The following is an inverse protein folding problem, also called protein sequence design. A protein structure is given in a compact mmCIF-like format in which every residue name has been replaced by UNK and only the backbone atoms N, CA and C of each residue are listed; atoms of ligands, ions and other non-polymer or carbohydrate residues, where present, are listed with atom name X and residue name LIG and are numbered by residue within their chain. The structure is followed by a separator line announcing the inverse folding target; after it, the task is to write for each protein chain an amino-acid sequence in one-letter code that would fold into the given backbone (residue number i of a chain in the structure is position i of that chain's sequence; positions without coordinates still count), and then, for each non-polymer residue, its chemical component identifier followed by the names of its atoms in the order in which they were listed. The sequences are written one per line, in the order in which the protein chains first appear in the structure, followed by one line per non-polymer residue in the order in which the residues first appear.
data_IF_507722809877
#
_entry.id   IF_507722809877
#
_cell.length_a   1.000
_cell.length_b   1.000
_cell.length_c   1.000
_cell.angle_alpha   90.00
_cell.angle_beta   90.00
_cell.angle_gamma   90.00
#
_symmetry.space_group_name_H-M   'P 1'
#
loop_
_entity.id
_entity.type
_entity.pdbx_description
1 polymer ?
#
# COMPACT_ATOMS: atom_id res chain seq x y z
N UNK A 1 -1.37 32.81 2.14
CA UNK A 1 -1.00 32.69 3.45
C UNK A 1 -0.92 31.28 3.04
N UNK A 2 0.43 30.58 3.51
CA UNK A 2 0.84 29.33 2.93
C UNK A 2 -0.02 28.28 3.97
N UNK A 3 0.06 27.32 2.81
CA UNK A 3 -1.08 26.50 4.26
C UNK A 3 0.32 25.50 4.94
N UNK A 4 0.21 25.59 5.85
CA UNK A 4 1.53 25.03 7.16
C UNK A 4 1.23 23.44 6.51
N UNK A 5 2.79 22.58 6.90
CA UNK A 5 3.03 21.49 6.30
C UNK A 5 1.81 20.56 7.61
N UNK A 6 1.21 19.58 7.04
CA UNK A 6 0.59 18.22 7.33
C UNK A 6 1.26 16.77 7.57
N UNK A 7 1.01 16.29 8.70
CA UNK A 7 1.34 15.37 8.85
C UNK A 7 0.49 14.43 9.67
N UNK A 8 0.50 13.06 8.81
CA UNK A 8 -0.22 12.34 9.00
C UNK A 8 0.43 10.74 9.58
N UNK A 9 -0.69 10.09 10.37
CA UNK A 9 0.31 9.09 10.82
C UNK A 9 -1.45 7.80 11.00
N UNK A 10 -0.71 6.79 10.53
CA UNK A 10 -1.63 5.68 10.27
C UNK A 10 -1.25 4.08 10.95
N UNK A 11 -1.69 3.20 11.67
CA UNK A 11 -1.37 1.85 11.93
C UNK A 11 -3.13 1.11 11.84
N UNK A 12 -2.69 0.16 11.57
CA UNK A 12 -4.13 -0.88 11.60
C UNK A 12 -3.62 -2.69 10.98
N UNK A 13 -4.28 -2.89 11.18
CA UNK A 13 -4.14 -4.61 10.91
C UNK A 13 -4.89 -4.73 9.31
N UNK A 14 -4.04 -5.01 8.37
CA UNK A 14 -4.43 -5.63 7.11
C UNK A 14 -5.31 -7.05 7.10
N UNK A 15 -4.59 -7.82 7.87
CA UNK A 15 -5.14 -9.05 8.44
C UNK A 15 -5.29 -9.59 10.09
N UNK A 16 -5.62 -10.64 10.22
CA UNK A 16 -5.07 -10.66 11.81
C UNK A 16 -3.94 -10.65 12.30
N UNK A 17 -3.01 -11.38 11.53
CA UNK A 17 -1.94 -11.21 11.74
C UNK A 17 -0.74 -10.57 10.95
N UNK A 18 -0.87 -9.92 10.41
CA UNK A 18 -0.32 -8.67 9.49
C UNK A 18 -0.91 -6.87 10.18
N UNK A 19 0.23 -6.87 10.60
CA UNK A 19 0.25 -5.27 10.71
C UNK A 19 0.62 -4.43 9.63
N UNK A 20 -0.33 -2.87 10.01
CA UNK A 20 0.84 -2.05 8.94
C UNK A 20 0.41 -0.66 9.86
N UNK A 21 2.34 -0.06 9.56
CA UNK A 21 2.22 1.11 10.04
C UNK A 21 2.98 1.94 8.70
N UNK A 22 2.19 3.43 9.03
CA UNK A 22 2.73 4.26 8.27
C UNK A 22 2.66 6.09 8.93
N UNK A 23 3.68 6.55 8.65
CA UNK A 23 4.22 7.87 8.59
C UNK A 23 4.27 8.52 7.45
N UNK A 24 3.67 10.03 7.33
CA UNK A 24 3.08 11.12 6.07
C UNK A 24 3.90 12.21 6.43
N UNK A 25 4.58 13.48 6.43
CA UNK A 25 5.08 14.61 6.75
C UNK A 25 4.83 14.94 4.88
N UNK A 26 3.90 16.24 4.75
CA UNK A 26 4.09 17.06 3.92
C UNK A 26 3.28 18.42 3.74
N UNK A 27 4.93 19.35 3.36
CA UNK A 27 4.43 20.86 3.36
C UNK A 27 4.30 21.22 1.65
N UNK A 28 4.01 22.57 1.38
CA UNK A 28 3.74 23.10 0.41
C UNK A 28 4.72 24.80 0.48
N UNK A 29 5.47 23.99 -0.28
CA UNK A 29 6.67 25.49 -0.93
C UNK A 29 6.09 26.12 -2.26
N UNK A 30 5.50 27.26 -1.96
CA UNK A 30 4.97 28.31 -2.77
C UNK A 30 3.47 27.24 -3.55
N UNK A 31 3.65 27.07 -4.98
CA UNK A 31 2.83 26.12 -6.14
C UNK A 31 3.34 24.70 -5.68
N UNK A 32 4.79 24.40 -4.84
CA UNK A 32 4.73 23.20 -4.79
C UNK A 32 4.57 22.25 -3.99
N UNK A 33 4.59 20.91 -3.83
CA UNK A 33 4.33 20.54 -2.38
C UNK A 33 5.81 18.91 -2.47
N UNK A 34 6.43 18.75 -1.12
CA UNK A 34 7.11 18.09 -0.90
C UNK A 34 6.87 17.32 -0.08
N UNK A 35 7.13 16.02 0.13
CA UNK A 35 6.00 15.11 0.69
C UNK A 35 7.26 13.81 1.03
N UNK A 36 7.52 13.00 2.59
CA UNK A 36 8.25 12.41 2.81
C UNK A 36 7.26 11.29 3.90
N UNK A 37 7.20 10.31 3.46
CA UNK A 37 6.44 8.46 4.34
C UNK A 37 7.20 7.48 3.74
N UNK A 38 7.44 6.80 5.25
CA UNK A 38 7.63 5.69 5.75
C UNK A 38 6.14 5.10 5.66
N UNK A 39 6.60 3.56 5.13
CA UNK A 39 5.21 2.51 5.51
C UNK A 39 5.59 1.38 5.83
N UNK A 40 5.65 0.55 6.77
CA UNK A 40 5.87 -0.93 7.39
C UNK A 40 5.20 -1.51 7.07
N UNK A 41 4.86 -2.85 7.10
CA UNK A 41 4.28 -3.85 7.32
C UNK A 41 4.93 -5.13 8.45
N UNK A 42 4.86 -5.86 9.15
CA UNK A 42 4.75 -6.66 10.29
C UNK A 42 3.95 -8.15 10.19
N UNK A 43 4.65 -8.98 9.82
CA UNK A 43 4.10 -9.92 9.35
C UNK A 43 4.04 -10.93 10.79
N UNK A 44 4.04 -10.53 12.23
CA UNK A 44 4.24 -11.35 12.94
C UNK A 44 5.23 -12.41 12.91
N UNK A 45 5.29 -12.89 14.38
CA UNK A 45 6.01 -14.26 14.54
C UNK A 45 5.51 -15.60 13.69
N UNK A 46 6.47 -15.94 12.98
CA UNK A 46 5.93 -17.21 12.13
C UNK A 46 7.08 -18.22 12.90
N UNK A 47 6.22 -19.57 12.96
CA UNK A 47 7.00 -20.52 14.05
C UNK A 47 8.55 -21.19 12.62
N UNK A 48 9.30 -21.31 12.99
CA UNK A 48 10.31 -21.66 12.26
C UNK A 48 11.00 -23.27 12.09
N UNK A 49 9.87 -24.12 10.96
CA UNK A 49 10.02 -25.51 10.67
C UNK A 49 11.22 -25.66 9.84
N UNK A 50 11.78 -26.78 10.45
CA UNK A 50 12.73 -27.69 9.42
C UNK A 50 12.76 -28.97 9.74
N UNK A 51 13.59 -29.68 8.76
CA UNK A 51 13.62 -31.15 8.43
C UNK A 51 13.54 -31.74 9.85
N UNK A 52 14.52 -31.29 11.12
CA UNK A 52 14.31 -31.51 12.26
C UNK A 52 13.13 -31.63 12.94
N UNK A 53 12.84 -30.61 13.21
CA UNK A 53 11.47 -29.57 13.52
C UNK A 53 10.37 -29.36 12.96
N UNK A 54 9.89 -30.39 11.99
CA UNK A 54 8.54 -30.17 10.98
C UNK A 54 7.44 -29.72 11.68
N UNK A 55 7.38 -29.42 13.41
CA UNK A 55 6.32 -28.93 13.81
C UNK A 55 5.96 -27.25 14.46
N UNK A 56 7.54 -26.96 14.46
CA UNK A 56 8.12 -25.81 15.21
C UNK A 56 7.91 -25.97 16.59
N UNK A 57 8.26 -27.10 17.36
CA UNK A 57 8.07 -27.43 18.77
C UNK A 57 9.57 -26.79 19.51
N UNK A 58 10.55 -26.38 18.70
CA UNK A 58 11.86 -25.94 19.13
C UNK A 58 11.36 -24.19 20.09
N UNK A 59 10.36 -23.53 19.42
CA UNK A 59 9.20 -22.29 19.46
C UNK A 59 10.63 -21.10 18.59
N UNK A 60 11.44 -21.55 17.75
CA UNK A 60 11.80 -20.91 16.93
C UNK A 60 11.11 -19.73 16.72
N UNK A 61 10.91 -18.41 16.45
CA UNK A 61 9.98 -18.21 15.02
C UNK A 61 10.81 -16.69 14.56
N UNK A 62 10.40 -16.37 13.46
CA UNK A 62 11.08 -15.72 12.46
C UNK A 62 9.79 -14.45 12.45
N UNK A 63 10.07 -13.05 12.07
CA UNK A 63 8.95 -12.54 11.59
C UNK A 63 9.25 -11.63 10.13
N UNK A 64 8.83 -11.76 9.04
CA UNK A 64 8.73 -10.92 8.05
C UNK A 64 9.10 -9.76 8.19
N UNK A 65 9.52 -8.80 7.29
CA UNK A 65 9.71 -6.90 7.54
C UNK A 65 9.16 -6.76 6.01
N UNK A 66 8.49 -6.07 5.30
CA UNK A 66 8.82 -4.89 4.63
C UNK A 66 8.67 -3.39 4.83
N UNK A 67 9.54 -2.74 4.01
CA UNK A 67 10.00 -1.22 4.69
C UNK A 67 9.84 -0.81 3.34
N UNK A 68 9.22 0.37 3.07
CA UNK A 68 8.76 0.85 1.89
C UNK A 68 9.34 2.91 2.55
N UNK A 69 10.30 3.35 2.09
CA UNK A 69 10.45 5.10 2.24
C UNK A 69 10.20 5.31 1.14
N UNK A 70 9.32 6.97 0.62
CA UNK A 70 8.77 7.58 -0.35
C UNK A 70 9.10 9.01 0.06
N UNK A 71 9.94 9.74 -1.03
CA UNK A 71 10.03 10.75 -1.32
C UNK A 71 9.40 11.68 -2.56
N UNK A 72 8.03 12.18 -2.28
CA UNK A 72 7.50 13.01 -3.07
C UNK A 72 7.81 14.56 -3.64
N UNK A 73 7.21 14.64 -4.85
CA UNK A 73 7.21 16.08 -4.97
C UNK A 73 5.97 16.24 -5.79
N UNK A 74 5.16 17.29 -6.04
CA UNK A 74 4.39 17.70 -6.32
C UNK A 74 4.36 19.14 -7.05
N UNK A 75 3.64 19.42 -7.82
CA UNK A 75 4.21 20.97 -8.81
C UNK A 75 2.20 21.21 -8.99
N UNK A 76 1.88 22.55 -8.65
CA UNK A 76 0.61 23.27 -9.30
C UNK A 76 1.16 23.57 -10.72
N UNK A 77 1.04 23.43 -11.48
CA UNK A 77 1.43 23.73 -12.97
C UNK A 77 0.54 24.67 -13.37
N UNK A 78 -1.09 24.72 -13.63
CA UNK A 78 -1.70 25.79 -13.96
C UNK A 78 -3.03 25.41 -12.80
N UNK A 79 -4.33 26.41 -12.80
CA UNK A 79 -5.47 26.48 -11.70
C UNK A 79 -6.03 24.70 -11.67
N UNK A 80 -5.73 24.13 -13.07
CA UNK A 80 -6.51 23.15 -13.11
C UNK A 80 -6.43 21.59 -13.71
N UNK A 81 -4.61 21.90 -13.72
CA UNK A 81 -3.71 20.44 -13.40
C UNK A 81 -2.40 20.57 -12.76
N UNK A 82 -2.13 19.43 -12.59
CA UNK A 82 -1.21 19.26 -11.23
C UNK A 82 -0.67 17.69 -11.36
N UNK A 83 0.85 17.92 -11.57
CA UNK A 83 1.57 17.00 -11.56
C UNK A 83 2.02 16.58 -10.34
N UNK A 84 2.38 15.09 -10.02
CA UNK A 84 3.00 14.49 -9.28
C UNK A 84 4.28 13.40 -9.11
N UNK A 85 4.80 13.38 -8.53
CA UNK A 85 6.21 11.79 -8.96
C UNK A 85 6.59 11.74 -7.64
N UNK A 86 6.85 10.64 -7.64
CA UNK A 86 7.69 10.05 -6.52
C UNK A 86 8.63 9.20 -6.47
N UNK A 87 9.76 8.83 -6.28
CA UNK A 87 10.97 7.34 -5.68
C UNK A 87 10.34 6.72 -4.35
N UNK A 88 10.85 5.80 -4.62
CA UNK A 88 10.48 4.89 -3.24
C UNK A 88 11.42 3.71 -3.17
N UNK A 89 12.00 3.73 -1.93
CA UNK A 89 13.15 2.68 -1.83
C UNK A 89 12.85 1.65 -1.11
N UNK A 90 12.46 0.46 -1.55
CA UNK A 90 11.56 -1.17 -1.07
C UNK A 90 12.84 -1.74 -0.79
N UNK A 91 11.99 -2.43 0.79
CA UNK A 91 12.95 -3.07 0.94
C UNK A 91 12.07 -4.34 1.95
N UNK A 92 12.62 -5.49 1.57
CA UNK A 92 11.89 -7.03 1.74
C UNK A 92 12.91 -7.72 2.63
N UNK A 93 12.61 -7.90 3.65
CA UNK A 93 13.80 -9.13 4.24
C UNK A 93 12.95 -9.91 5.24
N UNK A 94 12.95 -10.91 5.21
CA UNK A 94 12.66 -12.48 5.65
C UNK A 94 14.15 -13.36 5.86
N UNK A 95 14.25 -13.54 7.36
CA UNK A 95 14.65 -13.84 8.21
C UNK A 95 15.96 -13.59 7.75
N UNK A 96 17.39 -14.22 6.80
CA UNK A 96 18.43 -13.60 6.66
C UNK A 96 18.84 -13.63 5.44
N UNK A 97 17.61 -13.28 4.82
CA UNK A 97 17.67 -13.00 3.18
C UNK A 97 16.99 -11.04 3.11
N UNK A 98 17.09 -10.44 1.68
CA UNK A 98 16.80 -9.46 1.88
C UNK A 98 16.83 -9.05 0.29
N UNK A 99 15.57 -8.46 -0.70
CA UNK A 99 15.49 -7.64 -1.45
C UNK A 99 15.53 -6.34 -1.47
N UNK A 100 16.14 -5.77 -2.21
CA UNK A 100 16.22 -3.78 -2.59
C UNK A 100 15.88 -3.94 -3.58
N UNK A 101 14.55 -2.62 -3.75
CA UNK A 101 14.33 -1.90 -4.86
C UNK A 101 14.00 -0.52 -4.90
N UNK A 102 14.28 -0.04 -6.34
CA UNK A 102 14.28 1.66 -6.79
C UNK A 102 12.72 1.41 -7.58
N UNK A 103 11.61 2.07 -6.32
CA UNK A 103 10.07 2.45 -7.52
C UNK A 103 9.84 3.91 -7.66
N UNK A 104 9.63 4.36 -9.05
CA UNK A 104 8.49 5.35 -9.57
C UNK A 104 7.36 5.45 -9.54
N UNK A 105 6.70 6.26 -9.49
CA UNK A 105 5.31 6.75 -9.77
C UNK A 105 5.15 8.13 -9.91
N UNK A 106 4.51 8.40 -10.31
CA UNK A 106 4.37 9.85 -11.42
C UNK A 106 2.33 9.17 -11.70
N UNK A 107 1.92 11.02 -11.74
CA UNK A 107 0.79 10.88 -11.84
C UNK A 107 0.58 12.68 -12.23
N UNK A 108 -0.82 12.71 -12.77
CA UNK A 108 -1.78 14.19 -13.26
C UNK A 108 -3.30 13.87 -12.71
N UNK A 109 -3.20 15.51 -12.00
CA UNK A 109 -4.65 15.00 -11.91
C UNK A 109 -5.10 16.27 -12.36
N UNK A 110 -6.05 16.63 -13.08
CA UNK A 110 -6.75 17.55 -13.60
C UNK A 110 -8.30 17.86 -12.90
N UNK A 111 -8.54 19.23 -12.73
CA UNK A 111 -9.88 19.59 -12.06
C UNK A 111 -10.69 20.29 -13.18
N UNK A 112 -11.47 20.17 -13.64
CA UNK A 112 -12.75 20.51 -14.24
C UNK A 112 -13.42 22.12 -14.06
N UNK A 113 -13.04 22.89 -14.93
CA UNK A 113 -13.35 24.43 -14.82
C UNK A 113 -14.86 24.69 -14.78
N UNK A 114 -15.94 23.56 -15.21
CA UNK A 114 -17.23 24.51 -14.79
C UNK A 114 -17.96 22.98 -14.04
N UNK A 115 -17.59 21.68 -13.52
CA UNK A 115 -18.04 20.51 -13.36
C UNK A 115 -17.16 20.29 -12.05
N UNK A 116 -18.32 19.88 -11.23
CA UNK A 116 -17.19 19.71 -10.12
C UNK A 116 -16.73 18.27 -10.42
N UNK A 117 -15.84 18.00 -10.95
CA UNK A 117 -15.32 16.66 -11.30
C UNK A 117 -13.56 16.77 -11.74
N UNK A 118 -13.10 15.75 -10.97
CA UNK A 118 -11.54 15.84 -11.01
C UNK A 118 -10.87 14.35 -11.18
N UNK A 119 -10.17 14.40 -12.29
CA UNK A 119 -9.91 13.40 -12.89
C UNK A 119 -8.50 13.23 -12.54
N UNK A 120 -8.06 12.23 -12.76
CA UNK A 120 -6.66 11.28 -11.99
C UNK A 120 -5.78 10.06 -12.42
N UNK A 121 -4.90 10.49 -13.78
CA UNK A 121 -4.34 9.33 -13.76
C UNK A 121 -2.92 9.13 -12.53
N UNK A 122 -2.58 8.17 -12.89
CA UNK A 122 -1.19 7.11 -11.93
C UNK A 122 -0.75 6.46 -12.50
N UNK A 123 0.63 6.49 -13.02
CA UNK A 123 1.49 5.05 -12.68
C UNK A 123 1.85 4.80 -11.50
N UNK A 124 1.85 3.48 -10.71
CA UNK A 124 2.89 3.38 -9.43
C UNK A 124 3.65 2.02 -9.67
N UNK A 125 4.76 2.34 -9.36
CA UNK A 125 5.68 1.31 -9.01
C UNK A 125 6.39 1.23 -10.18
N UNK A 126 7.45 1.72 -11.22
CA UNK A 126 8.00 1.31 -12.00
C UNK A 126 9.63 1.09 -11.84
N UNK A 127 9.58 0.18 -11.47
CA UNK A 127 11.06 -0.09 -11.49
C UNK A 127 11.84 -1.19 -11.48
N UNK A 128 13.24 -1.36 -11.51
CA UNK A 128 14.02 -2.86 -11.82
C UNK A 128 13.06 -4.24 -11.17
N UNK A 129 13.40 -5.29 -11.55
CA UNK A 129 13.13 -6.38 -10.53
C UNK A 129 13.81 -6.26 -9.70
N UNK A 130 13.44 -7.51 -8.35
CA UNK A 130 13.58 -7.11 -7.18
C UNK A 130 14.26 -8.71 -6.89
N UNK A 131 15.20 -8.83 -6.22
CA UNK A 131 15.88 -10.69 -6.15
C UNK A 131 16.38 -10.62 -5.08
N UNK A 132 15.78 -11.64 -4.54
CA UNK A 132 16.58 -11.99 -2.82
C UNK A 132 17.70 -12.61 -2.73
N UNK A 133 18.76 -12.31 -2.10
CA UNK A 133 20.08 -12.64 -1.50
C UNK A 133 20.12 -12.94 -0.13
N UNK A 134 21.21 -13.45 0.29
CA UNK A 134 21.41 -13.78 1.72
C UNK A 134 21.90 -15.24 2.07
N UNK A 135 22.45 -15.11 3.40
CA UNK A 135 22.94 -16.17 3.82
C UNK A 135 22.00 -17.49 3.87
N UNK A 136 20.53 -17.32 4.26
CA UNK A 136 19.82 -18.57 4.09
C UNK A 136 19.52 -19.20 2.28
N UNK A 137 20.59 -18.31 1.53
CA UNK A 137 20.22 -18.96 0.22
C UNK A 137 21.79 -20.06 0.16
N UNK A 138 22.60 -20.19 1.07
CA UNK A 138 23.73 -20.77 1.15
C UNK A 138 23.25 -21.88 1.73
N UNK A 139 23.91 -23.10 0.97
CA UNK A 139 23.50 -24.64 1.33
C UNK A 139 25.11 -25.08 1.66
N UNK A 140 25.83 -25.96 2.15
CA UNK A 140 27.02 -26.93 2.48
C UNK A 140 26.33 -28.12 1.58
N UNK A 141 27.33 -28.92 1.10
CA UNK A 141 27.15 -29.95 0.50
C UNK A 141 28.62 -30.43 0.14
N UNK A 142 28.08 -32.00 0.21
CA UNK A 142 29.02 -32.66 -0.47
C UNK A 142 28.93 -32.70 -1.44
N UNK A 143 30.09 -32.91 -2.55
CA UNK A 143 29.45 -32.85 -4.37
C UNK A 143 29.17 -34.41 -3.95
N UNK A 144 28.53 -34.71 -5.14
CA UNK A 144 28.19 -36.02 -5.84
C UNK A 144 29.35 -37.13 -6.12
N UNK A 145 29.62 -38.33 -5.44
CA UNK A 145 30.72 -38.91 -5.92
C UNK A 145 31.86 -38.49 -4.46
N UNK A 146 32.28 -37.56 -3.88
CA UNK A 146 33.24 -37.45 -2.98
C UNK A 146 33.40 -38.42 -1.79
N UNK A 147 34.70 -38.51 -1.73
CA UNK A 147 35.32 -39.54 -0.84
C UNK A 147 35.26 -39.24 0.40
N UNK A 148 34.65 -40.17 1.73
CA UNK A 148 34.60 -39.88 2.80
C UNK A 148 35.45 -39.23 3.62
N UNK A 149 34.85 -37.61 4.10
CA UNK A 149 35.73 -36.92 4.87
C UNK A 149 36.11 -35.70 3.75
N UNK A 150 35.81 -35.38 2.82
CA UNK A 150 35.60 -34.38 1.99
C UNK A 150 35.26 -33.39 2.72
N UNK A 151 35.94 -32.34 2.39
CA UNK A 151 34.97 -31.04 3.09
C UNK A 151 33.88 -30.49 2.12
N UNK A 152 32.70 -29.79 3.06
CA UNK A 152 31.72 -29.63 2.40
C UNK A 152 31.73 -28.09 1.33
N UNK A 153 31.17 -28.26 0.38
CA UNK A 153 31.55 -27.18 -0.68
C UNK A 153 30.14 -26.33 0.03
N UNK A 154 30.20 -25.05 0.08
CA UNK A 154 29.10 -24.17 0.09
C UNK A 154 28.81 -23.65 -1.74
N UNK A 155 27.17 -23.80 -1.50
CA UNK A 155 26.54 -23.57 -2.91
C UNK A 155 25.92 -22.45 -2.41
N UNK A 156 24.99 -21.56 -3.41
CA UNK A 156 24.57 -20.24 -3.22
C UNK A 156 22.98 -20.84 -4.12
N UNK A 157 22.05 -20.80 -3.41
CA UNK A 157 21.19 -20.89 -4.76
C UNK A 157 20.38 -19.07 -4.68
N UNK A 158 20.51 -19.56 -6.30
CA UNK A 158 20.17 -18.23 -6.98
C UNK A 158 18.74 -18.01 -6.81
N UNK A 159 17.95 -16.62 -6.00
CA UNK A 159 16.79 -16.31 -5.79
C UNK A 159 16.43 -16.05 -7.45
N UNK A 160 14.91 -16.53 -7.77
CA UNK A 160 14.49 -15.48 -9.48
C UNK A 160 13.99 -14.28 -9.25
N UNK A 161 14.44 -13.73 -10.13
CA UNK A 161 14.46 -12.08 -9.49
C UNK A 161 12.50 -11.73 -10.14
N UNK A 162 11.67 -11.20 -9.51
CA UNK A 162 10.59 -11.05 -9.35
C UNK A 162 10.36 -9.36 -10.18
N UNK A 163 9.07 -8.92 -10.45
CA UNK A 163 8.55 -7.05 -10.80
C UNK A 163 8.17 -7.15 -9.73
N UNK A 164 8.46 -5.83 -9.50
CA UNK A 164 7.11 -4.49 -8.67
C UNK A 164 6.26 -4.49 -8.94
N UNK A 165 4.82 -4.63 -7.91
CA UNK A 165 3.57 -4.76 -8.53
C UNK A 165 3.11 -3.05 -9.37
N UNK A 166 3.52 -3.17 -10.08
CA UNK A 166 2.96 -1.81 -11.17
C UNK A 166 2.06 -2.25 -11.67
N UNK A 167 1.17 -0.33 -11.08
CA UNK A 167 -0.34 -0.62 -11.71
C UNK A 167 -0.74 1.07 -12.11
N UNK A 168 -1.52 1.33 -13.01
CA UNK A 168 -1.87 2.10 -13.81
C UNK A 168 -3.63 2.15 -13.26
N UNK A 169 -3.62 3.68 -12.81
CA UNK A 169 -5.13 3.93 -12.13
C UNK A 169 -5.50 5.16 -12.67
N UNK A 170 -6.79 5.03 -13.26
CA UNK A 170 -7.63 5.81 -14.29
C UNK A 170 -9.24 6.45 -12.92
N UNK A 171 -8.78 7.80 -12.25
CA UNK A 171 -9.59 8.31 -11.37
C UNK A 171 -10.68 9.10 -11.95
N UNK A 172 -11.64 9.23 -11.14
CA UNK A 172 -13.08 10.35 -11.24
C UNK A 172 -13.11 10.76 -10.13
N UNK A 173 -13.35 11.64 -9.76
CA UNK A 173 -13.90 12.01 -8.33
C UNK A 173 -15.04 13.13 -8.47
N UNK A 174 -16.31 12.68 -9.03
CA UNK A 174 -17.62 13.54 -8.91
C UNK A 174 -18.17 14.52 -7.61
N UNK A 175 -18.41 15.79 -7.63
CA UNK A 175 -19.00 16.06 -6.16
C UNK A 175 -20.33 16.71 -6.64
N UNK A 176 -21.26 15.96 -6.27
CA UNK A 176 -22.88 16.93 -7.14
C UNK A 176 -23.47 17.66 -5.88
N UNK A 177 -22.85 17.84 -4.30
CA UNK A 177 -23.35 18.93 -3.66
C UNK A 177 -21.71 19.15 -3.28
N UNK A 178 -21.30 19.62 -2.51
CA UNK A 178 -20.83 20.37 -1.67
C UNK A 178 -20.02 19.20 0.03
N UNK A 179 -21.39 18.43 0.08
CA UNK A 179 -21.37 17.54 0.85
C UNK A 179 -21.00 16.17 0.94
N UNK A 180 -21.44 15.83 -0.79
CA UNK A 180 -20.99 14.04 -1.03
C UNK A 180 -20.25 14.40 -2.77
N UNK A 181 -19.25 13.13 -2.19
CA UNK A 181 -18.35 13.45 -3.28
C UNK A 181 -18.59 11.48 -3.91
N UNK A 182 -18.77 11.39 -5.17
CA UNK A 182 -18.33 9.77 -5.47
C UNK A 182 -17.23 9.75 -6.54
N UNK A 183 -16.79 8.41 -5.98
CA UNK A 183 -15.73 8.16 -6.48
C UNK A 183 -15.32 7.09 -7.29
N UNK A 184 -15.08 7.01 -8.82
CA UNK A 184 -14.63 5.91 -9.62
C UNK A 184 -13.09 5.73 -9.66
N UNK A 185 -12.24 4.54 -9.86
CA UNK A 185 -11.32 3.84 -10.29
C UNK A 185 -11.17 3.00 -10.59
N UNK A 186 -10.59 3.16 -12.03
CA UNK A 186 -10.00 1.42 -12.80
C UNK A 186 -8.56 1.28 -12.47
N UNK A 187 -8.38 0.66 -12.09
CA UNK A 187 -7.04 0.33 -11.93
C UNK A 187 -6.75 -0.98 -13.07
N UNK A 188 -5.55 -0.99 -13.47
CA UNK A 188 -4.99 -2.01 -14.34
C UNK A 188 -3.67 -2.46 -13.39
N UNK A 189 -3.71 -3.92 -12.98
CA UNK A 189 -2.06 -4.18 -12.01
C UNK A 189 -2.07 -5.46 -13.10
N UNK A 190 -0.41 -5.23 -12.86
CA UNK A 190 0.21 -6.03 -13.11
C UNK A 190 0.21 -7.47 -13.24
N UNK A 191 -0.11 -7.85 -11.84
CA UNK A 191 -0.22 -9.10 -11.39
C UNK A 191 -1.24 -9.81 -11.08
N UNK A 192 -2.34 -9.17 -11.20
CA UNK A 192 -3.80 -9.93 -10.92
C UNK A 192 -4.16 -9.27 -11.70
N UNK A 193 -6.20 -9.57 -11.42
CA UNK A 193 -7.24 -8.93 -12.19
C UNK A 193 -7.41 -7.20 -12.74
N UNK A 194 -7.75 -6.89 -13.21
CA UNK A 194 -8.35 -5.29 -13.59
C UNK A 194 -9.59 -5.50 -12.45
N UNK A 195 -9.69 -4.12 -11.94
CA UNK A 195 -10.21 -4.14 -11.30
C UNK A 195 -10.77 -2.33 -10.79
N UNK A 196 -12.50 -2.65 -10.61
CA UNK A 196 -12.93 -1.11 -10.44
C UNK A 196 -13.80 -0.56 -9.41
N UNK A 197 -13.25 0.33 -8.40
CA UNK A 197 -13.25 0.90 -7.35
C UNK A 197 -14.13 1.78 -7.63
N UNK A 198 -15.45 2.17 -6.64
CA UNK A 198 -16.44 3.04 -6.49
C UNK A 198 -16.74 3.12 -5.22
N UNK A 199 -17.26 4.32 -4.91
CA UNK A 199 -17.73 4.91 -3.22
C UNK A 199 -17.98 6.16 -3.34
N UNK A 200 -18.69 6.02 -2.02
CA UNK A 200 -18.94 7.87 -2.05
C UNK A 200 -18.60 7.87 -0.22
N UNK A 201 -18.65 9.17 -0.18
CA UNK A 201 -18.16 10.25 0.84
C UNK A 201 -19.09 11.03 1.35
N UNK A 202 -19.75 11.48 2.61
CA UNK A 202 -20.26 12.59 3.09
C UNK A 202 -19.89 12.90 4.43
N UNK A 203 -19.70 14.49 3.72
CA UNK A 203 -18.80 15.43 4.71
C UNK A 203 -19.87 16.43 5.40
N UNK A 204 -19.61 16.58 6.34
CA UNK A 204 -20.38 17.87 7.47
C UNK A 204 -19.98 18.96 8.14
N UNK A 205 -19.99 20.01 7.65
CA UNK A 205 -19.15 21.52 8.41
C UNK A 205 -19.93 21.15 9.68
N UNK A 206 -19.81 20.97 11.06
CA UNK A 206 -20.15 21.50 11.93
C UNK A 206 -20.01 22.79 12.50
N UNK A 207 -20.66 23.57 13.56
CA UNK A 207 -19.75 25.22 14.48
C UNK A 207 -18.50 24.37 15.16
N UNK A 208 -17.54 24.43 14.64
CA UNK A 208 -16.05 23.53 14.97
C UNK A 208 -15.86 22.76 14.96
N UNK A 209 -16.27 21.60 13.91
CA UNK A 209 -15.34 20.70 13.92
C UNK A 209 -16.34 19.89 12.03
N UNK A 210 -15.83 19.05 11.80
CA UNK A 210 -15.92 18.28 10.17
C UNK A 210 -15.98 17.11 10.70
N UNK A 211 -17.07 16.44 10.10
CA UNK A 211 -17.63 14.83 10.01
C UNK A 211 -17.38 14.45 8.72
N UNK A 212 -17.11 13.19 8.45
CA UNK A 212 -17.47 12.53 7.31
C UNK A 212 -17.49 11.20 7.59
N UNK A 213 -18.02 10.48 7.04
CA UNK A 213 -18.62 9.06 6.46
C UNK A 213 -18.72 8.49 5.34
N UNK A 214 -18.08 6.97 4.75
CA UNK A 214 -18.12 7.44 3.25
C UNK A 214 -18.36 4.97 3.47
N UNK A 215 -17.92 4.98 2.69
CA UNK A 215 -18.20 3.70 1.79
C UNK A 215 -18.03 3.27 0.38
N UNK A 216 -17.26 2.47 0.09
CA UNK A 216 -17.02 1.68 -1.14
C UNK A 216 -16.66 0.37 -1.38
N UNK A 217 -17.00 0.00 -2.81
CA UNK A 217 -16.51 -1.57 -2.82
C UNK A 217 -15.68 -1.76 -3.73
N UNK A 218 -14.93 -2.86 -4.04
CA UNK A 218 -14.39 -2.85 -5.43
C UNK A 218 -14.76 -4.17 -5.99
N UNK A 219 -14.67 -4.66 -7.58
CA UNK A 219 -15.14 -5.03 -8.49
C UNK A 219 -13.91 -5.94 -8.73
N UNK A 220 -13.86 -7.17 -9.34
CA UNK A 220 -12.68 -7.34 -10.05
C UNK A 220 -12.88 -8.14 -11.72
N UNK A 221 -12.30 -7.40 -12.50
CA UNK A 221 -13.07 -7.69 -13.77
C UNK A 221 -12.19 -9.21 -14.04
N UNK A 222 -13.24 -10.25 -14.38
CA UNK A 222 -12.52 -11.20 -14.49
C UNK A 222 -13.04 -11.60 -16.15
N UNK A 223 -11.71 -12.29 -16.82
CA UNK A 223 -12.08 -12.39 -18.34
C UNK A 223 -12.98 -13.84 -18.22
N UNK A 224 -13.86 -13.91 -19.19
CA UNK A 224 -14.51 -14.90 -19.20
C UNK A 224 -14.05 -16.17 -20.00
N UNK A 225 -12.77 -16.27 -19.57
CA UNK A 225 -12.05 -17.31 -20.49
C UNK A 225 -11.07 -18.41 -19.91
N UNK A 226 -11.28 -18.00 -18.68
CA UNK A 226 -10.81 -19.03 -18.14
C UNK A 226 -10.80 -20.29 -17.88
N UNK A 227 -10.26 -21.43 -18.01
CA UNK A 227 -10.71 -22.85 -17.35
C UNK A 227 -10.80 -22.99 -15.79
N UNK A 228 -12.25 -23.42 -15.97
CA UNK A 228 -12.22 -23.37 -14.61
C UNK A 228 -11.88 -23.93 -13.19
N UNK A 229 -11.05 -23.95 -12.93
CA UNK A 229 -9.83 -23.72 -12.11
C UNK A 229 -9.69 -22.24 -11.61
N UNK A 230 -10.36 -21.18 -12.08
CA UNK A 230 -9.95 -19.93 -11.47
C UNK A 230 -11.75 -19.63 -10.68
N UNK A 231 -12.66 -20.36 -10.85
CA UNK A 231 -13.88 -20.10 -10.19
C UNK A 231 -13.41 -19.87 -8.71
N UNK A 232 -12.48 -20.81 -8.19
CA UNK A 232 -12.63 -20.14 -6.15
C UNK A 232 -11.34 -19.09 -6.08
N UNK A 233 -10.50 -18.29 -7.05
CA UNK A 233 -9.91 -17.14 -6.78
C UNK A 233 -10.72 -15.70 -7.12
N UNK A 234 -12.12 -15.81 -7.28
CA UNK A 234 -12.33 -14.79 -8.19
C UNK A 234 -13.20 -14.36 -6.82
N UNK A 235 -13.16 -14.82 -5.57
CA UNK A 235 -13.50 -14.74 -4.07
C UNK A 235 -12.95 -13.30 -3.77
N UNK A 236 -13.89 -12.14 -3.62
CA UNK A 236 -13.32 -10.51 -3.54
C UNK A 236 -13.41 -10.18 -2.22
N UNK A 237 -12.05 -11.26 -1.58
CA UNK A 237 -11.49 -10.97 -0.38
C UNK A 237 -11.80 -9.65 0.49
N UNK A 238 -11.54 -8.51 -0.25
CA UNK A 238 -11.86 -6.89 0.54
C UNK A 238 -12.82 -6.47 -0.65
N UNK A 239 -14.13 -6.71 -0.61
CA UNK A 239 -15.45 -6.20 -1.71
C UNK A 239 -16.06 -5.23 -0.84
N UNK A 240 -16.12 -4.67 0.55
CA UNK A 240 -17.03 -3.39 0.83
C UNK A 240 -15.81 -3.10 2.07
N UNK A 241 -15.69 -1.41 1.92
CA UNK A 241 -15.18 -1.20 2.87
C UNK A 241 -16.08 0.26 3.30
N UNK A 242 -16.44 0.56 4.83
CA UNK A 242 -16.86 1.59 5.36
C UNK A 242 -15.70 2.61 6.41
N UNK A 243 -16.16 3.69 6.52
CA UNK A 243 -15.09 4.54 7.67
C UNK A 243 -15.79 6.40 7.78
N UNK A 244 -15.03 6.45 8.65
CA UNK A 244 -15.71 8.00 9.13
C UNK A 244 -14.31 8.07 9.96
N UNK A 245 -15.19 9.93 10.09
CA UNK A 245 -13.80 10.19 10.71
C UNK A 245 -13.92 12.00 11.26
N UNK A 246 -13.46 12.64 11.73
CA UNK A 246 -13.59 13.58 12.12
C UNK A 246 -12.38 14.78 12.36
N UNK A 247 -12.23 15.99 11.99
CA UNK A 247 -11.23 16.81 12.10
C UNK A 247 -11.56 17.96 12.91
N UNK A 248 -10.90 18.88 13.92
CA UNK A 248 -11.13 19.60 15.15
C UNK A 248 -10.00 21.11 14.81
N UNK A 249 -10.57 21.80 14.26
CA UNK A 249 -9.57 23.21 14.54
C UNK A 249 -8.60 23.85 15.82
N UNK A 250 -8.00 23.46 16.49
CA UNK A 250 -7.72 23.93 17.08
C UNK A 250 -6.52 24.83 17.17
N UNK A 251 -7.15 26.51 17.25
CA UNK A 251 -6.19 27.37 17.31
C UNK A 251 -5.24 27.00 15.75
N UNK A 252 -4.28 27.36 15.66
CA UNK A 252 -3.71 27.44 14.35
C UNK A 252 -3.49 25.57 13.83
N UNK A 253 -3.70 24.71 14.97
CA UNK A 253 -3.58 23.17 14.52
C UNK A 253 -4.99 22.78 13.99
N UNK A 254 -4.93 21.45 13.17
CA UNK A 254 -6.11 20.80 12.56
C UNK A 254 -5.75 19.51 13.02
N UNK A 255 -6.67 19.00 14.01
CA UNK A 255 -6.61 17.43 14.55
C UNK A 255 -7.49 16.55 13.96
N UNK A 256 -7.04 15.65 13.65
CA UNK A 256 -8.18 14.91 12.54
C UNK A 256 -7.92 13.36 13.16
N UNK A 257 -8.85 12.51 13.18
CA UNK A 257 -8.96 10.81 13.68
C UNK A 257 -9.64 10.15 12.86
N UNK A 258 -9.32 9.21 11.43
CA UNK A 258 -10.15 8.56 10.96
C UNK A 258 -10.17 6.90 11.23
N UNK A 259 -11.30 6.32 10.63
CA UNK A 259 -11.33 5.08 11.52
C UNK A 259 -12.05 4.19 10.35
N UNK A 260 -11.30 3.48 9.26
CA UNK A 260 -11.88 2.64 8.57
C UNK A 260 -12.29 1.31 8.93
N UNK A 261 -12.60 0.31 8.38
CA UNK A 261 -13.23 -1.12 8.15
C UNK A 261 -13.34 -1.63 7.03
N UNK A 262 -12.16 -2.71 6.71
CA UNK A 262 -12.67 -3.66 5.31
C UNK A 262 -13.22 -4.80 5.78
N UNK A 263 -14.31 -5.47 5.16
CA UNK A 263 -15.09 -6.33 5.22
C UNK A 263 -14.08 -7.90 4.28
N UNK A 264 -13.67 -8.70 4.36
CA UNK A 264 -13.07 -10.06 4.13
C UNK A 264 -13.68 -11.28 4.38
N UNK A 265 -14.21 -11.68 3.87
CA UNK A 265 -14.71 -13.27 3.64
C UNK A 265 -13.64 -14.46 4.45
N UNK A 266 -12.39 -14.08 3.75
CA UNK A 266 -11.29 -15.29 4.03
C UNK A 266 -10.22 -14.76 5.24
N UNK A 267 -10.56 -13.46 5.30
CA UNK A 267 -9.08 -13.20 6.30
C UNK A 267 -9.96 -12.57 8.08
N UNK A 268 -11.41 -12.33 7.99
CA UNK A 268 -11.68 -11.61 8.28
C UNK A 268 -11.72 -9.75 8.67
N UNK A 269 -12.71 -9.15 9.34
CA UNK A 269 -12.82 -7.81 9.06
C UNK A 269 -11.27 -7.10 10.04
N UNK A 270 -10.92 -5.93 8.84
CA UNK A 270 -9.63 -5.44 9.43
C UNK A 270 -9.93 -3.48 9.48
N UNK A 271 -9.19 -3.20 10.35
CA UNK A 271 -9.53 -2.12 11.02
C UNK A 271 -8.08 -1.28 10.98
N UNK A 272 -8.52 -0.07 10.27
CA UNK A 272 -7.08 0.97 10.77
C UNK A 272 -7.80 2.08 10.79
N UNK A 273 -6.70 2.67 11.41
CA UNK A 273 -6.59 4.13 12.30
C UNK A 273 -5.98 4.59 12.08
N UNK A 274 -6.36 6.46 11.70
CA UNK A 274 -5.50 7.12 11.25
C UNK A 274 -5.13 8.59 11.83
N UNK A 275 -4.11 9.13 12.51
CA UNK A 275 -4.39 10.57 13.21
C UNK A 275 -3.69 11.22 11.91
N UNK A 276 -4.21 12.59 11.88
CA UNK A 276 -4.19 13.75 10.98
C UNK A 276 -3.23 14.86 11.87
N UNK A 277 -2.66 15.72 11.75
CA UNK A 277 -1.80 16.79 12.35
C UNK A 277 -1.72 18.18 10.85
N UNK A 278 -2.76 19.05 11.43
CA UNK A 278 -2.37 20.40 10.32
C UNK A 278 -2.01 21.19 11.23
N UNK A 279 -1.21 22.17 10.20
CA UNK A 279 -0.58 23.58 11.23
C UNK A 279 -0.75 24.56 10.18
#
# INVERSE_FOLDING_TARGET
IHPLPKIKVFGGQITKHIGMSYLALAGNIGKNTLALSVKSFDFGDIAHTTAEDPTGMSGKTFSPQFLTITAGYSKEYTDRIRFGASIKLVNETIMQTNANSVAFDMGVQYTHGSLPLNLGIVLRNLGPKMQYSGSNLEQSMQPDESESGTIDEHFQVIAQPFDLPASLNISATYAPINALKLHGTFENNAFGFNQFHGGAEYSLSLAGFDVWIGGGTNLYLVDDDTDGWDEDITTNNFATSFGGGFSLPIGALNLGVDYGIKTSETFGDTGVLAFNIGF
#
